data_IF_831781015129
#
_entry.id   IF_831781015129
#
_cell.length_a   1.000
_cell.length_b   1.000
_cell.length_c   1.000
_cell.angle_alpha   90.00
_cell.angle_beta   90.00
_cell.angle_gamma   90.00
#
_symmetry.space_group_name_H-M   'P 1'
#
loop_
_entity.id
_entity.type
_entity.pdbx_description
1 polymer ?
#
# COMPACT_ATOMS: atom_id res chain seq x y z
N UNK A 1 8.71 -6.88 10.94
CA UNK A 1 8.15 -6.45 9.58
C UNK A 1 9.06 -5.92 8.66
N UNK A 2 9.54 -4.55 8.42
CA UNK A 2 10.53 -4.84 7.75
C UNK A 2 11.91 -5.45 7.16
N UNK A 3 12.48 -6.60 7.89
CA UNK A 3 13.56 -7.21 8.21
C UNK A 3 12.50 -8.64 7.04
N UNK A 4 10.93 -9.04 7.46
CA UNK A 4 10.46 -10.08 7.27
C UNK A 4 10.06 -9.80 5.61
N UNK A 5 9.67 -8.26 5.10
CA UNK A 5 9.43 -7.90 3.86
C UNK A 5 10.72 -7.88 3.13
N UNK A 6 11.38 -7.20 3.11
CA UNK A 6 13.12 -7.45 2.47
C UNK A 6 13.16 -8.75 2.08
N UNK A 7 13.45 -9.96 3.18
CA UNK A 7 13.59 -11.28 2.89
C UNK A 7 12.22 -12.26 2.04
N UNK A 8 11.46 -11.71 2.16
CA UNK A 8 10.09 -12.61 1.84
C UNK A 8 9.18 -12.07 0.64
N UNK A 9 8.93 -11.24 0.93
CA UNK A 9 7.81 -10.03 -0.04
C UNK A 9 8.15 -9.17 -0.67
N UNK A 10 9.10 -8.32 -0.72
CA UNK A 10 9.92 -7.67 -2.13
C UNK A 10 10.39 -7.82 -2.76
N UNK A 11 9.95 -9.45 -3.85
CA UNK A 11 10.53 -10.37 -4.92
C UNK A 11 10.01 -8.98 -6.03
N UNK A 12 8.21 -8.61 -6.19
CA UNK A 12 7.88 -8.14 -7.07
C UNK A 12 8.35 -6.67 -7.26
N UNK A 13 8.44 -6.03 -6.21
CA UNK A 13 9.37 -3.91 -6.07
C UNK A 13 10.53 -5.10 -6.98
N UNK A 14 11.34 -5.52 -6.70
CA UNK A 14 13.18 -5.87 -6.93
C UNK A 14 12.92 -5.95 -8.38
N UNK A 15 11.62 -6.94 -9.10
CA UNK A 15 11.54 -7.25 -10.29
C UNK A 15 11.20 -5.72 -11.07
N UNK A 16 10.04 -5.23 -10.70
CA UNK A 16 9.80 -3.71 -11.09
C UNK A 16 10.57 -2.59 -11.01
N UNK A 17 11.25 -2.55 -10.09
CA UNK A 17 12.60 -1.58 -9.90
C UNK A 17 13.43 -1.93 -11.30
N UNK A 18 13.87 -2.92 -11.75
CA UNK A 18 14.97 -3.73 -12.33
C UNK A 18 14.52 -3.71 -13.73
N UNK A 19 13.34 -4.31 -13.83
CA UNK A 19 13.16 -5.20 -15.19
C UNK A 19 11.69 -4.76 -15.66
N UNK A 20 11.25 -3.47 -15.52
CA UNK A 20 9.81 -3.24 -15.03
C UNK A 20 8.76 -3.84 -17.08
N UNK A 21 9.94 -3.26 -17.94
CA UNK A 21 8.90 -4.23 -19.02
C UNK A 21 9.20 -5.80 -19.35
N UNK A 22 10.28 -6.15 -18.77
CA UNK A 22 10.25 -8.02 -18.86
C UNK A 22 9.20 -8.31 -18.17
N UNK A 23 8.82 -8.10 -16.86
CA UNK A 23 7.79 -8.10 -16.13
C UNK A 23 6.10 -8.61 -16.93
N UNK A 24 6.29 -6.99 -17.18
CA UNK A 24 4.88 -6.22 -18.01
C UNK A 24 4.62 -7.52 -19.31
N UNK A 25 5.63 -7.97 -19.74
CA UNK A 25 5.12 -8.51 -21.44
C UNK A 25 4.43 -9.77 -20.59
N UNK A 26 4.45 -10.82 -19.55
CA UNK A 26 3.72 -11.13 -18.72
C UNK A 26 2.16 -11.09 -18.28
N UNK A 27 2.37 -9.97 -17.48
CA UNK A 27 1.01 -9.36 -16.94
C UNK A 27 -0.01 -8.56 -18.13
N UNK A 28 0.33 -8.35 -19.33
CA UNK A 28 -0.37 -7.93 -20.45
C UNK A 28 -0.63 -8.90 -21.39
N UNK A 29 0.07 -10.09 -21.31
CA UNK A 29 -0.47 -11.44 -21.84
C UNK A 29 -1.41 -12.11 -21.33
N UNK A 30 -0.78 -12.58 -20.03
CA UNK A 30 -1.56 -13.63 -19.03
C UNK A 30 -3.13 -12.93 -18.18
N UNK A 31 -4.26 -12.73 -18.04
CA UNK A 31 -5.05 -12.30 -17.21
C UNK A 31 -4.99 -12.71 -15.94
N UNK A 32 -4.69 -14.81 -15.90
CA UNK A 32 -4.34 -15.19 -14.83
C UNK A 32 -2.78 -14.95 -14.28
N UNK A 33 -2.07 -14.73 -15.13
CA UNK A 33 -0.64 -13.83 -14.70
C UNK A 33 -0.69 -12.65 -14.16
N UNK A 34 -1.61 -11.82 -14.56
CA UNK A 34 -1.87 -10.30 -13.84
C UNK A 34 -2.93 -10.56 -12.54
N UNK A 35 -3.61 -11.23 -12.43
CA UNK A 35 -4.73 -11.85 -11.18
C UNK A 35 -3.78 -12.01 -10.58
N UNK A 36 -2.89 -13.48 -10.52
CA UNK A 36 -2.03 -13.98 -9.50
C UNK A 36 -1.29 -12.74 -9.09
N UNK A 37 -0.80 -11.99 -9.75
CA UNK A 37 0.68 -11.07 -9.31
C UNK A 37 -0.36 -10.25 -8.70
N UNK A 38 -1.08 -9.84 -8.62
CA UNK A 38 -2.09 -8.27 -7.75
C UNK A 38 -3.27 -9.48 -6.63
N UNK A 39 -3.48 -9.91 -6.75
CA UNK A 39 -4.34 -11.14 -5.99
C UNK A 39 -3.27 -11.84 -4.14
N UNK A 40 -2.20 -11.90 -4.51
CA UNK A 40 -0.88 -12.01 -3.89
C UNK A 40 -0.96 -11.24 -3.06
N UNK A 41 -1.35 -9.79 -3.17
CA UNK A 41 -0.71 -8.52 -2.46
C UNK A 41 -2.69 -8.49 -2.10
N UNK A 42 -3.23 -9.00 -1.99
CA UNK A 42 -4.49 -8.41 -1.74
C UNK A 42 -3.79 -9.83 -0.35
N UNK A 43 -3.87 -10.62 -0.64
CA UNK A 43 -3.73 -11.90 0.87
C UNK A 43 -2.93 -11.60 1.50
N UNK A 44 -1.45 -10.67 1.27
CA UNK A 44 -0.70 -10.88 2.18
C UNK A 44 -0.75 -8.84 2.90
N UNK A 45 -1.43 -7.86 2.02
CA UNK A 45 -1.44 -6.82 2.64
C UNK A 45 -3.24 -6.10 3.12
N UNK A 46 -4.07 -7.14 2.97
CA UNK A 46 -5.31 -6.91 3.90
C UNK A 46 -5.05 -7.62 5.18
N UNK A 47 -5.80 -7.01 6.18
CA UNK A 47 -6.01 -7.35 7.59
C UNK A 47 -6.96 -8.81 7.63
N UNK A 48 -6.70 -9.62 6.93
CA UNK A 48 -7.86 -10.73 6.48
C UNK A 48 -6.97 -11.91 7.22
N UNK A 49 -5.86 -12.28 7.18
CA UNK A 49 -4.90 -13.43 8.20
C UNK A 49 -4.46 -14.12 6.66
N UNK A 50 -4.33 -13.72 5.35
CA UNK A 50 -3.77 -14.76 4.29
C UNK A 50 -5.21 -15.20 3.73
N UNK A 51 -6.87 -14.40 3.90
CA UNK A 51 -7.57 -15.22 3.68
C UNK A 51 -8.71 -13.81 3.07
N UNK A 52 -7.89 -12.84 1.90
CA UNK A 52 -8.58 -11.64 1.49
C UNK A 52 -10.32 -11.58 1.40
N UNK A 53 -10.81 -12.95 0.79
CA UNK A 53 -12.45 -13.04 1.15
C UNK A 53 -13.02 -12.33 2.13
N UNK A 54 -12.29 -12.65 3.68
CA UNK A 54 -12.92 -12.17 4.42
C UNK A 54 -12.82 -10.63 4.63
N UNK A 55 -12.68 -9.90 3.96
CA UNK A 55 -12.59 -8.29 4.31
C UNK A 55 -12.63 -7.91 2.97
N UNK A 56 -12.54 -8.15 1.80
CA UNK A 56 -13.17 -7.65 0.44
C UNK A 56 -13.60 -9.04 -0.29
N UNK A 57 -14.70 -8.85 -1.02
CA UNK A 57 -15.56 -9.51 -2.31
C UNK A 57 -14.69 -9.85 -3.20
N UNK A 58 -15.15 -10.89 -3.64
CA UNK A 58 -14.42 -11.00 -5.31
C UNK A 58 -14.60 -10.59 -6.22
N UNK A 59 -16.11 -9.73 -6.42
CA UNK A 59 -16.06 -9.00 -7.35
C UNK A 59 -15.63 -7.49 -7.11
N UNK A 60 -15.29 -7.13 -6.09
CA UNK A 60 -14.47 -5.85 -5.57
C UNK A 60 -13.04 -6.47 -6.09
N UNK A 61 -12.09 -7.16 -6.11
CA UNK A 61 -10.91 -7.87 -6.07
C UNK A 61 -11.00 -8.04 -7.74
N UNK A 62 -11.62 -8.27 -8.02
CA UNK A 62 -12.18 -9.00 -9.66
C UNK A 62 -12.30 -7.59 -10.58
N UNK A 63 -12.34 -6.16 -9.67
CA UNK A 63 -13.07 -5.18 -10.55
C UNK A 63 -11.46 -4.69 -10.59
N UNK A 64 -10.70 -4.52 -9.62
CA UNK A 64 -9.39 -3.85 -9.51
C UNK A 64 -8.56 -4.41 -10.65
N UNK A 65 -8.15 -6.01 -10.36
CA UNK A 65 -7.79 -7.06 -11.38
C UNK A 65 -8.18 -6.57 -12.97
N UNK A 66 -9.18 -6.16 -13.12
CA UNK A 66 -9.85 -6.28 -14.35
C UNK A 66 -9.49 -4.45 -14.99
N UNK A 67 -9.50 -3.43 -14.58
CA UNK A 67 -9.18 -2.19 -14.53
C UNK A 67 -7.15 -2.10 -14.93
N UNK A 68 -6.74 -3.19 -14.29
CA UNK A 68 -5.25 -3.43 -14.97
C UNK A 68 -5.51 -3.95 -16.35
N UNK A 69 -6.52 -4.81 -16.39
CA UNK A 69 -6.20 -5.96 -17.91
C UNK A 69 -6.48 -5.28 -18.81
N UNK A 70 -7.67 -4.65 -18.55
CA UNK A 70 -8.51 -4.11 -19.86
C UNK A 70 -8.33 -2.37 -19.95
N UNK A 71 -7.04 -2.18 -19.44
CA UNK A 71 -6.30 -0.90 -19.46
C UNK A 71 -4.74 -1.03 -20.23
N UNK A 72 -4.42 -2.57 -20.51
CA UNK A 72 -2.97 -3.11 -20.40
C UNK A 72 -2.05 -2.33 -19.51
N UNK A 73 -2.23 -1.84 -18.68
CA UNK A 73 -1.42 -1.30 -17.67
C UNK A 73 -0.53 -1.99 -16.82
N UNK A 74 -0.53 -3.46 -16.90
CA UNK A 74 0.29 -4.07 -16.16
C UNK A 74 1.92 -3.42 -16.07
N UNK A 75 2.56 -3.38 -17.59
CA UNK A 75 3.54 -2.73 -17.96
C UNK A 75 4.12 -1.56 -17.59
N UNK A 76 2.59 -0.25 -17.82
CA UNK A 76 3.25 0.93 -17.36
C UNK A 76 3.33 1.04 -15.96
N UNK A 77 2.10 0.26 -15.19
CA UNK A 77 1.99 0.77 -13.91
C UNK A 77 3.52 0.01 -13.34
N UNK A 78 4.04 -1.40 -13.84
CA UNK A 78 5.34 -1.19 -13.27
C UNK A 78 6.52 0.00 -13.18
N UNK A 79 6.56 1.00 -14.42
CA UNK A 79 7.30 1.61 -14.60
C UNK A 79 7.56 2.61 -13.72
N UNK A 80 6.86 2.97 -12.96
CA UNK A 80 7.06 4.03 -11.03
C UNK A 80 7.94 3.34 -10.52
N UNK A 81 7.67 1.95 -10.45
CA UNK A 81 9.17 1.55 -9.79
C UNK A 81 10.78 2.01 -9.88
N UNK A 82 10.65 1.75 -11.42
CA UNK A 82 11.89 2.03 -12.46
C UNK A 82 12.22 3.60 -11.99
N UNK A 83 11.25 4.18 -12.10
CA UNK A 83 11.36 5.48 -12.06
C UNK A 83 11.97 6.11 -10.49
N UNK A 84 11.12 5.77 -9.41
CA UNK A 84 11.37 5.46 -7.88
C UNK A 84 12.49 4.77 -7.89
N UNK A 85 14.13 4.85 -8.09
CA UNK A 85 14.89 3.89 -7.17
C UNK A 85 14.94 4.06 -5.75
N UNK A 86 14.54 5.28 -5.28
CA UNK A 86 14.38 5.65 -3.70
C UNK A 86 13.89 4.42 -2.61
N UNK A 87 14.66 3.71 -1.59
CA UNK A 87 14.01 3.25 -0.52
C UNK A 87 12.48 3.79 0.00
N UNK A 88 11.49 3.13 -0.13
CA UNK A 88 9.94 3.53 0.50
C UNK A 88 9.89 3.38 1.92
N UNK A 89 11.15 3.14 2.56
CA UNK A 89 10.97 3.47 4.18
C UNK A 89 12.26 4.47 4.66
N UNK A 90 12.84 5.60 3.70
CA UNK A 90 13.61 6.18 3.96
C UNK A 90 13.31 7.45 4.89
N UNK A 91 13.66 7.52 5.52
CA UNK A 91 13.48 9.18 7.02
C UNK A 91 13.33 10.19 5.57
N UNK A 92 12.20 11.15 6.29
CA UNK A 92 12.25 12.03 5.53
C UNK A 92 12.47 13.26 6.81
N UNK A 93 12.43 14.58 6.31
CA UNK A 93 12.58 15.76 7.02
C UNK A 93 11.81 16.73 6.37
N UNK A 94 10.51 16.69 6.70
CA UNK A 94 9.32 17.69 6.95
C UNK A 94 9.14 18.61 7.91
N UNK A 95 10.06 19.66 7.64
CA UNK A 95 10.05 20.47 9.04
C UNK A 95 8.05 21.65 8.99
N UNK A 96 7.56 22.06 7.45
CA UNK A 96 6.83 23.34 7.81
C UNK A 96 5.39 22.59 7.75
N UNK A 97 5.53 21.35 6.94
CA UNK A 97 3.55 20.82 6.68
C UNK A 97 3.32 20.63 7.70
N UNK A 98 2.40 20.31 8.01
CA UNK A 98 1.00 19.94 8.49
C UNK A 98 0.90 18.31 8.28
N UNK A 99 1.38 17.39 8.86
CA UNK A 99 1.43 15.85 8.93
C UNK A 99 0.57 15.59 9.48
N UNK A 100 -0.62 14.52 9.16
CA UNK A 100 -1.35 13.54 10.06
C UNK A 100 -1.12 12.01 9.66
N UNK A 101 -1.09 11.02 10.68
CA UNK A 101 -0.51 10.18 10.67
C UNK A 101 -1.60 8.91 11.24
N UNK A 102 -2.14 7.96 10.42
CA UNK A 102 -2.63 6.65 11.18
C UNK A 102 -1.86 5.77 10.95
N UNK A 103 -1.89 5.17 11.96
CA UNK A 103 -1.14 3.80 11.29
C UNK A 103 -2.48 2.48 11.21
N UNK A 104 -2.25 2.02 10.56
CA UNK A 104 -3.52 0.30 10.68
C UNK A 104 -2.02 -0.74 10.83
N UNK A 105 -2.75 -1.47 11.90
CA UNK A 105 -2.41 -2.68 12.08
C UNK A 105 -1.82 -4.08 11.57
N UNK A 106 -2.64 -3.74 9.65
CA UNK A 106 -1.93 -4.79 8.80
C UNK A 106 -1.01 -4.25 7.82
N UNK A 107 -0.56 -2.63 7.84
CA UNK A 107 0.31 -2.61 6.93
C UNK A 107 1.61 -2.94 6.86
N UNK A 108 1.90 -3.25 5.84
CA UNK A 108 3.78 -3.83 5.95
C UNK A 108 4.76 -3.35 6.77
N UNK A 109 5.02 -1.78 7.34
CA UNK A 109 5.51 -1.76 8.61
C UNK A 109 4.48 -0.73 9.25
N UNK A 110 4.43 -0.69 10.49
CA UNK A 110 3.83 -0.01 11.68
C UNK A 110 5.06 1.18 12.03
N UNK A 111 5.06 2.14 11.38
CA UNK A 111 6.19 2.85 11.83
C UNK A 111 5.66 3.39 13.51
N UNK A 112 6.22 3.32 14.84
CA UNK A 112 5.91 4.13 16.09
C UNK A 112 5.94 5.59 15.72
N UNK A 113 5.17 6.40 16.48
CA UNK A 113 5.20 7.37 16.94
C UNK A 113 6.71 8.60 17.10
N UNK A 114 7.64 7.82 17.49
CA UNK A 114 9.05 8.69 17.72
C UNK A 114 9.40 8.85 16.27
N UNK A 115 9.45 8.04 15.18
CA UNK A 115 9.85 7.79 13.86
C UNK A 115 8.68 9.16 13.24
N UNK A 116 7.49 9.01 13.26
CA UNK A 116 7.01 9.95 12.65
C UNK A 116 7.21 11.60 13.18
N UNK A 117 7.53 11.47 14.76
CA UNK A 117 7.96 12.96 15.16
C UNK A 117 9.02 13.59 14.51
N UNK A 118 10.18 12.67 14.25
CA UNK A 118 11.28 12.33 13.83
C UNK A 118 11.12 13.33 12.58
N UNK A 119 10.26 12.76 11.61
CA UNK A 119 10.29 13.05 10.11
C UNK A 119 9.25 14.17 10.24
N UNK A 120 8.21 14.35 10.95
CA UNK A 120 7.52 15.63 10.74
C UNK A 120 7.15 16.60 11.90
N UNK A 121 8.07 17.54 12.21
CA UNK A 121 8.03 18.50 12.84
C UNK A 121 6.97 19.21 13.55
N UNK A 122 5.75 19.28 12.19
CA UNK A 122 4.49 19.28 12.42
C UNK A 122 3.50 18.27 12.27
N UNK A 123 3.62 17.39 13.11
CA UNK A 123 2.71 16.64 13.55
C UNK A 123 1.55 16.73 13.86
N UNK A 124 0.51 17.41 13.08
CA UNK A 124 -1.32 17.35 13.60
C UNK A 124 -1.72 16.28 14.11
N UNK A 125 -1.78 15.23 14.41
CA UNK A 125 -2.26 14.18 14.52
C UNK A 125 -1.28 13.05 14.35
N UNK A 126 -1.94 12.04 15.17
CA UNK A 126 -1.24 11.07 15.58
C UNK A 126 -2.14 9.85 16.28
N UNK A 127 -2.59 8.40 15.15
CA UNK A 127 -3.20 7.67 15.84
C UNK A 127 -3.02 6.43 15.41
N UNK A 128 -3.19 5.10 16.45
CA UNK A 128 -2.92 3.70 15.82
C UNK A 128 -4.66 3.04 15.78
N UNK A 129 -5.15 2.71 14.51
CA UNK A 129 -6.19 2.72 14.43
C UNK A 129 -6.55 1.19 15.00
N UNK A 130 -7.49 0.42 15.05
CA UNK A 130 -7.83 -1.03 15.82
C UNK A 130 -7.61 -2.20 14.48
N UNK A 131 -7.90 -1.90 13.65
CA UNK A 131 -8.09 -3.07 12.34
C UNK A 131 -7.89 -2.60 10.51
N UNK A 132 -8.03 -3.25 9.69
CA UNK A 132 -7.60 -2.66 8.01
C UNK A 132 -5.89 -2.60 8.62
N UNK A 133 -5.89 -2.81 7.02
CA UNK A 133 -4.35 -3.36 6.40
C UNK A 133 -3.75 -2.48 5.72
N UNK A 134 -3.15 -2.48 4.57
CA UNK A 134 -2.33 -1.92 4.01
C UNK A 134 -3.99 -1.05 2.72
N UNK A 135 -5.07 -1.96 2.53
CA UNK A 135 -5.92 -1.31 1.48
C UNK A 135 -6.95 -0.24 2.53
N UNK A 136 -6.40 0.84 3.83
CA UNK A 136 -7.58 0.27 4.92
C UNK A 136 -8.97 1.32 4.13
N UNK A 137 -8.81 2.35 3.16
CA UNK A 137 -9.89 3.02 2.94
C UNK A 137 -10.57 1.70 1.68
N UNK A 138 -10.31 0.84 1.57
CA UNK A 138 -11.22 -0.41 1.26
C UNK A 138 -11.48 -1.27 1.69
N UNK A 139 -10.65 -1.33 2.90
CA UNK A 139 -10.92 -2.70 3.80
C UNK A 139 -11.87 -1.94 5.07
N UNK A 140 -11.75 -1.01 5.49
CA UNK A 140 -12.28 -0.07 6.72
C UNK A 140 -12.86 1.23 5.98
N UNK A 141 -13.78 1.58 5.27
CA UNK A 141 -14.09 2.95 5.12
C UNK A 141 -14.61 3.64 5.95
N UNK A 142 -15.67 3.51 6.73
CA UNK A 142 -15.69 3.92 7.97
C UNK A 142 -14.78 4.40 9.01
N UNK A 143 -14.05 3.63 9.27
CA UNK A 143 -13.12 3.99 10.42
C UNK A 143 -12.14 5.11 9.29
N UNK A 144 -11.12 4.53 8.19
CA UNK A 144 -10.47 5.38 7.67
C UNK A 144 -11.11 6.95 7.58
N UNK A 145 -12.30 6.98 6.97
CA UNK A 145 -12.76 8.11 6.94
C UNK A 145 -13.48 8.99 8.49
N UNK A 146 -13.59 8.60 9.79
CA UNK A 146 -13.44 9.07 10.80
C UNK A 146 -11.75 9.59 11.40
N UNK A 147 -10.84 8.41 10.58
CA UNK A 147 -9.05 8.88 10.93
C UNK A 147 -9.14 10.51 10.29
N UNK A 148 -9.29 10.61 8.94
CA UNK A 148 -9.54 11.62 8.07
C UNK A 148 -10.14 13.26 8.94
N UNK A 149 -11.58 12.41 8.91
CA UNK A 149 -11.98 13.67 9.75
C UNK A 149 -11.66 14.17 11.23
N UNK A 150 -11.28 13.41 12.27
CA UNK A 150 -10.58 13.61 13.29
C UNK A 150 -9.03 14.38 12.80
N UNK A 151 -8.25 13.93 12.19
CA UNK A 151 -6.87 14.66 11.52
C UNK A 151 -7.09 16.12 10.75
N UNK A 152 -8.00 16.26 10.10
CA UNK A 152 -8.71 17.68 9.71
C UNK A 152 -9.45 18.64 10.59
N UNK A 153 -9.92 17.93 11.86
CA UNK A 153 -10.49 18.68 12.81
C UNK A 153 -9.66 20.01 13.45
N UNK A 154 -8.46 20.07 13.49
CA UNK A 154 -7.63 21.42 13.83
C UNK A 154 -7.60 22.21 12.88
N UNK A 155 -7.82 21.84 11.43
CA UNK A 155 -8.01 22.73 10.38
C UNK A 155 -8.84 23.08 9.96
N UNK A 156 -10.28 23.27 10.62
CA UNK A 156 -11.71 23.64 9.83
C UNK A 156 -11.90 24.74 10.76
#
# INVERSE_FOLDING_TARGET
>A
ALETFYKDSSGYAAMMVTRPQTIGYSLVDSPVGLAAWIYEKFAQWTYSGGEPERVLTRDEMLDDISLYWLTESGTSAAQIYWEDHSNNFNAVDIADLPVAVTVFPGEIYCAPRSWAERCYHNLIYFHEAKTAGHFAAWEQPEIFTEEVRAAFRSLR
#
